data_IF_513497784196
#
_entry.id   IF_513497784196
#
_cell.length_a   1.000
_cell.length_b   1.000
_cell.length_c   1.000
_cell.angle_alpha   90.00
_cell.angle_beta   90.00
_cell.angle_gamma   90.00
#
_symmetry.space_group_name_H-M   'P 1'
#
loop_
_entity.id
_entity.type
_entity.pdbx_description
1 polymer ?
#
# COMPACT_ATOMS: atom_id res chain seq x y z
N UNK A 1 -13.78 -11.91 24.69
CA UNK A 1 -12.64 -11.57 24.97
C UNK A 1 -12.55 -9.60 25.57
N UNK A 2 -11.28 -9.42 26.37
CA UNK A 2 -11.39 -8.10 26.67
C UNK A 2 -9.56 -8.24 25.60
N UNK A 3 -9.88 -6.73 25.02
CA UNK A 3 -8.91 -6.14 23.97
C UNK A 3 -7.70 -6.38 24.73
N UNK A 4 -6.64 -6.89 24.27
CA UNK A 4 -5.00 -6.36 24.54
C UNK A 4 -4.66 -5.18 23.81
N UNK A 5 -4.69 -4.51 24.65
CA UNK A 5 -4.29 -2.93 24.26
C UNK A 5 -3.18 -2.70 24.32
N UNK A 6 -2.65 -3.45 24.56
CA UNK A 6 -0.71 -3.41 24.33
C UNK A 6 -0.31 -4.06 23.50
N UNK A 7 -0.69 -4.82 22.62
CA UNK A 7 -0.50 -5.03 21.53
C UNK A 7 -1.54 -4.61 20.53
N UNK A 8 -2.74 -4.40 21.01
CA UNK A 8 -3.10 -3.06 19.94
C UNK A 8 -2.42 -1.97 19.39
N UNK A 9 -1.61 -1.21 20.36
CA UNK A 9 -0.68 -0.43 20.81
C UNK A 9 0.47 -0.67 19.29
N UNK A 10 1.18 -1.70 19.92
CA UNK A 10 2.04 -2.63 19.05
C UNK A 10 1.66 -2.80 17.98
N UNK A 11 0.87 -2.91 17.55
CA UNK A 11 0.26 -3.11 15.96
C UNK A 11 0.33 -2.00 15.41
N UNK A 12 -0.34 -0.83 15.35
CA UNK A 12 -0.85 0.50 15.01
C UNK A 12 1.14 0.96 14.69
N UNK A 13 1.57 0.83 16.05
CA UNK A 13 3.17 1.11 15.63
C UNK A 13 4.08 0.29 14.65
N UNK A 14 3.74 -0.27 14.20
CA UNK A 14 4.26 -1.21 13.12
C UNK A 14 3.63 -0.75 11.78
N UNK A 15 2.44 -0.33 11.48
CA UNK A 15 2.38 0.07 10.51
C UNK A 15 2.80 1.73 10.66
N UNK A 16 2.58 2.60 11.60
CA UNK A 16 3.24 3.92 11.57
C UNK A 16 4.92 3.69 11.47
N UNK A 17 5.88 2.91 11.80
CA UNK A 17 7.42 2.74 11.54
C UNK A 17 7.28 2.24 9.49
N UNK A 18 6.21 1.40 9.36
CA UNK A 18 6.23 1.18 7.73
C UNK A 18 6.32 2.48 7.33
N UNK A 19 5.31 3.70 7.59
CA UNK A 19 5.09 4.86 6.88
C UNK A 19 6.76 5.60 7.23
N UNK A 20 7.25 5.75 8.22
CA UNK A 20 8.18 6.32 8.84
C UNK A 20 9.59 5.75 7.92
N UNK A 21 9.59 4.24 7.71
CA UNK A 21 11.00 3.49 6.69
C UNK A 21 10.48 4.56 5.86
N UNK A 22 9.81 3.76 4.80
CA UNK A 22 8.98 4.68 3.45
C UNK A 22 9.94 5.47 3.15
N UNK A 23 9.03 6.73 4.25
CA UNK A 23 9.36 8.37 3.76
C UNK A 23 10.74 8.57 3.98
N UNK A 24 11.99 7.52 5.03
CA UNK A 24 13.25 8.00 5.02
C UNK A 24 13.45 7.04 4.17
N UNK A 25 13.03 5.84 3.06
CA UNK A 25 13.77 5.67 2.00
C UNK A 25 14.73 4.78 2.52
N UNK A 26 14.35 3.94 3.54
CA UNK A 26 15.36 2.70 4.07
C UNK A 26 14.17 1.33 3.95
N UNK A 27 14.72 0.99 2.69
CA UNK A 27 13.96 -0.19 2.11
C UNK A 27 14.04 -1.40 2.75
N UNK A 28 15.49 -1.62 3.15
CA UNK A 28 16.24 -2.78 3.86
C UNK A 28 15.42 -3.31 4.80
N UNK A 29 15.65 -1.93 6.33
CA UNK A 29 14.84 -2.11 7.01
C UNK A 29 13.36 -2.62 7.26
N UNK A 30 12.66 -1.32 6.35
CA UNK A 30 11.16 -1.95 5.79
C UNK A 30 11.07 -3.02 5.44
N UNK A 31 11.80 -4.13 4.86
CA UNK A 31 11.72 -5.27 4.65
C UNK A 31 12.20 -6.24 5.58
N UNK A 32 13.10 -5.82 6.21
CA UNK A 32 13.64 -7.17 7.71
C UNK A 32 12.79 -7.03 8.85
N UNK A 33 12.11 -5.87 8.92
CA UNK A 33 11.41 -5.24 10.28
C UNK A 33 10.44 -5.56 10.53
N UNK A 34 9.49 -5.11 9.60
CA UNK A 34 7.71 -4.73 9.36
C UNK A 34 7.43 -5.72 8.30
N UNK A 35 8.03 -6.26 7.10
CA UNK A 35 6.97 -7.57 6.14
C UNK A 35 7.60 -8.59 6.60
N UNK A 36 6.21 -9.95 6.59
CA UNK A 36 6.63 -11.26 6.62
C UNK A 36 6.68 -11.28 5.20
N UNK A 37 8.14 -12.53 5.62
CA UNK A 37 8.38 -13.05 4.20
C UNK A 37 7.48 -13.51 3.42
N UNK A 38 6.33 -13.72 3.82
CA UNK A 38 5.27 -14.28 2.92
C UNK A 38 3.90 -13.30 2.73
N UNK A 39 4.43 -12.15 2.44
CA UNK A 39 3.50 -10.64 2.84
C UNK A 39 2.81 -10.91 1.54
N UNK A 40 1.60 -10.57 1.29
CA UNK A 40 0.61 -10.28 0.56
C UNK A 40 -0.07 -8.94 0.59
N UNK A 41 0.08 -8.56 -0.60
CA UNK A 41 -0.47 -6.87 -0.76
C UNK A 41 -1.54 -6.94 -1.81
N UNK A 42 -2.62 -6.53 -1.87
CA UNK A 42 -3.88 -6.33 -2.81
C UNK A 42 -4.11 -4.94 -3.13
N UNK A 43 -3.57 -4.50 -3.86
CA UNK A 43 -4.43 -3.20 -4.78
C UNK A 43 -5.58 -3.50 -5.46
N UNK A 44 -7.01 -3.28 -5.55
CA UNK A 44 -7.96 -3.27 -6.82
C UNK A 44 -7.85 -2.21 -7.64
N UNK A 45 -8.26 -2.86 -8.68
CA UNK A 45 -8.75 -2.21 -10.21
C UNK A 45 -7.61 -2.64 -11.42
N UNK A 46 -7.38 -2.23 -12.47
CA UNK A 46 -7.72 -2.60 -13.25
C UNK A 46 -6.53 -1.90 -14.11
N UNK A 47 -5.49 -1.50 -14.03
CA UNK A 47 -4.53 -0.36 -13.56
C UNK A 47 -2.82 -1.31 -13.61
N UNK A 48 -1.62 -0.22 -14.45
CA UNK A 48 -0.75 -0.52 -14.11
C UNK A 48 0.03 -1.10 -12.61
N UNK A 49 -0.42 -0.63 -11.52
CA UNK A 49 0.05 -1.06 -10.53
C UNK A 49 -0.78 -1.75 -9.57
N UNK A 50 -2.34 -2.24 -10.39
CA UNK A 50 -3.17 -3.29 -9.31
C UNK A 50 -2.65 -4.29 -9.23
N UNK A 51 -3.68 -5.46 -8.84
CA UNK A 51 -3.47 -6.55 -8.45
C UNK A 51 -2.69 -6.72 -7.13
N UNK A 52 -2.24 -8.23 -6.99
CA UNK A 52 -1.64 -9.00 -5.91
C UNK A 52 -0.02 -8.57 -5.72
N UNK A 53 0.30 -8.02 -5.04
CA UNK A 53 2.08 -8.43 -4.56
C UNK A 53 2.47 -9.53 -3.59
N UNK A 54 3.48 -10.35 -3.98
CA UNK A 54 3.39 -11.19 -3.59
C UNK A 54 5.11 -11.31 -2.84
N UNK A 55 5.14 -11.26 -1.45
CA UNK A 55 6.43 -10.84 -0.91
C UNK A 55 7.17 -9.77 -0.88
N UNK A 56 7.66 -9.29 0.37
CA UNK A 56 8.45 -8.53 0.47
C UNK A 56 8.77 -7.45 -0.69
N UNK A 57 9.73 -7.86 -1.44
CA UNK A 57 10.58 -7.31 -2.87
C UNK A 57 9.36 -6.52 -4.18
N UNK A 58 8.06 -7.54 -3.88
CA UNK A 58 7.13 -7.07 -5.51
C UNK A 58 6.73 -5.98 -4.64
N UNK A 59 6.42 -6.17 -3.30
CA UNK A 59 5.41 -4.80 -2.62
C UNK A 59 6.75 -3.65 -2.47
N UNK A 60 8.23 -3.85 -2.59
CA UNK A 60 9.02 -2.32 -2.59
C UNK A 60 8.83 -1.73 -3.87
N UNK A 61 9.20 -3.20 -4.71
CA UNK A 61 8.83 -2.31 -6.35
C UNK A 61 7.86 -1.74 -6.47
N UNK A 62 6.31 -2.37 -5.83
CA UNK A 62 4.92 -1.55 -6.29
C UNK A 62 4.87 -0.58 -5.37
N UNK A 63 6.04 -0.06 -4.80
CA UNK A 63 6.02 1.45 -3.85
C UNK A 63 6.53 2.19 -4.61
N UNK A 64 7.70 1.60 -5.03
CA UNK A 64 8.76 2.34 -6.34
C UNK A 64 7.39 3.15 -7.16
N UNK A 65 6.61 2.40 -7.64
CA UNK A 65 5.55 2.55 -9.08
C UNK A 65 4.92 3.48 -7.98
N UNK A 66 4.35 3.65 -7.52
CA UNK A 66 3.60 4.33 -7.01
C UNK A 66 4.00 6.08 -6.60
N UNK A 67 5.78 5.99 -6.39
CA UNK A 67 6.45 7.25 -5.94
C UNK A 67 6.84 7.93 -7.36
N UNK A 68 6.89 6.92 -8.64
CA UNK A 68 7.11 7.65 -9.56
C UNK A 68 5.66 8.05 -10.61
N UNK A 69 4.41 7.39 -10.29
CA UNK A 69 3.14 8.13 -11.04
C UNK A 69 3.23 9.02 -10.56
N UNK A 70 3.64 9.70 -9.43
CA UNK A 70 3.76 11.32 -8.62
C UNK A 70 2.22 11.77 -7.60
N UNK A 71 1.73 10.16 -8.00
CA UNK A 71 0.70 10.03 -6.43
C UNK A 71 1.60 10.67 -5.18
N UNK A 72 0.24 11.59 -4.50
CA UNK A 72 0.69 11.93 -3.58
C UNK A 72 -0.42 11.45 -2.02
N UNK A 73 0.21 10.88 -0.97
CA UNK A 73 -0.71 10.09 0.17
C UNK A 73 -0.63 11.56 0.86
N UNK A 74 -1.80 11.78 1.93
CA UNK A 74 -1.80 11.96 2.97
C UNK A 74 -2.73 11.42 3.95
N UNK A 75 -1.88 11.04 5.43
CA UNK A 75 -2.55 9.83 5.85
C UNK A 75 -2.91 10.59 6.80
N UNK A 76 -4.55 10.18 6.77
CA UNK A 76 -5.56 10.70 7.61
C UNK A 76 -5.61 9.93 9.44
N UNK A 77 -5.70 8.65 9.37
CA UNK A 77 -5.56 7.62 10.48
C UNK A 77 -5.10 6.86 10.62
N UNK A 78 -4.57 5.85 11.61
CA UNK A 78 -3.63 4.98 11.59
C UNK A 78 -5.08 3.91 13.40
N UNK A 79 -5.42 3.32 13.05
CA UNK A 79 -6.45 3.00 14.36
C UNK A 79 -6.53 0.95 14.59
N UNK A 80 -6.17 0.81 15.41
CA UNK A 80 -6.42 -0.40 15.81
C UNK A 80 -7.50 -1.15 15.39
N UNK A 81 -7.75 -2.31 15.16
CA UNK A 81 -9.25 -3.00 14.22
C UNK A 81 -9.07 -4.50 14.96
N UNK A 82 -9.25 -4.62 16.27
CA UNK A 82 -9.35 -5.92 16.96
C UNK A 82 -7.84 -6.40 17.08
N UNK A 83 -7.47 -7.64 17.44
CA UNK A 83 -6.39 -8.21 17.94
C UNK A 83 -5.38 -8.03 17.19
N UNK A 84 -5.30 -8.31 15.93
CA UNK A 84 -4.51 -8.66 15.22
C UNK A 84 -4.30 -7.97 14.01
N UNK A 85 -5.31 -6.67 13.78
CA UNK A 85 -5.53 -5.95 12.50
C UNK A 85 -5.86 -4.49 12.66
N UNK A 86 -4.81 -3.79 11.86
CA UNK A 86 -4.80 -2.40 11.83
C UNK A 86 -5.53 -2.05 10.54
N UNK A 87 -6.78 -0.68 10.47
CA UNK A 87 -7.11 0.12 9.71
C UNK A 87 -6.32 1.48 9.75
N UNK A 88 -5.99 1.88 8.51
CA UNK A 88 -5.47 3.16 8.30
C UNK A 88 -6.20 3.80 6.88
N UNK A 89 -6.38 5.15 6.86
CA UNK A 89 -7.11 5.93 6.42
C UNK A 89 -6.44 7.11 5.54
N UNK A 90 -6.37 7.32 4.48
CA UNK A 90 -5.38 8.19 3.88
C UNK A 90 -6.52 9.09 2.74
N UNK A 91 -5.81 9.83 2.44
CA UNK A 91 -6.10 10.88 0.93
C UNK A 91 -5.20 10.34 -0.50
N UNK A 92 -5.69 9.90 -1.07
CA UNK A 92 -4.97 9.78 -2.40
C UNK A 92 -5.25 11.06 -3.48
N UNK A 93 -3.93 12.02 -3.51
CA UNK A 93 -4.62 12.59 -4.86
C UNK A 93 -3.10 12.98 -5.58
N UNK A 94 -3.67 13.59 -6.86
CA UNK A 94 -2.54 13.93 -7.93
C UNK A 94 -3.49 14.02 -9.24
N UNK A 95 -2.75 14.16 -10.47
CA UNK A 95 -3.41 14.88 -11.90
C UNK A 95 -2.06 14.20 -12.59
N UNK A 96 -2.49 13.79 -13.83
CA UNK A 96 -1.46 13.05 -14.73
C UNK A 96 -2.18 13.08 -15.79
N UNK A 97 -1.35 13.65 -16.93
CA UNK A 97 -2.02 13.69 -18.25
C UNK A 97 -3.50 14.17 -18.70
N UNK A 98 -3.80 15.05 -17.58
CA UNK A 98 -5.87 14.90 -17.71
C UNK A 98 -6.27 14.01 -16.89
N UNK A 99 -5.75 13.56 -16.43
CA UNK A 99 -6.56 12.54 -15.47
C UNK A 99 -6.44 12.90 -14.16
N UNK A 100 -7.60 12.71 -12.94
CA UNK A 100 -7.86 13.20 -11.85
C UNK A 100 -7.68 12.56 -10.69
N UNK A 101 -6.67 12.02 -10.04
CA UNK A 101 -7.45 11.17 -8.73
C UNK A 101 -7.66 12.51 -7.50
N UNK A 102 -8.46 12.22 -6.66
CA UNK A 102 -8.81 13.04 -5.54
C UNK A 102 -10.05 11.88 -4.49
N UNK A 103 -9.23 11.16 -3.18
CA UNK A 103 -10.12 10.24 -2.78
C UNK A 103 -10.03 9.84 -1.53
N UNK A 104 -10.43 9.47 -0.88
CA UNK A 104 -10.30 9.12 0.40
C UNK A 104 -9.90 7.19 0.44
N UNK A 105 -9.48 6.71 1.09
CA UNK A 105 -8.69 5.08 0.70
C UNK A 105 -9.11 4.07 2.58
N UNK A 106 -8.97 3.13 2.54
CA UNK A 106 -8.65 2.61 3.19
C UNK A 106 -7.66 1.36 3.48
N UNK A 107 -6.48 1.32 4.53
CA UNK A 107 -6.17 -0.16 3.78
C UNK A 107 -6.42 -0.89 5.26
N UNK A 108 -6.49 -2.33 5.06
CA UNK A 108 -6.55 -2.98 5.91
C UNK A 108 -5.53 -4.08 6.17
N UNK A 109 -4.87 -3.89 7.49
CA UNK A 109 -3.97 -4.86 7.73
C UNK A 109 -3.75 -5.71 8.44
N UNK A 110 -3.30 -7.21 8.59
CA UNK A 110 -3.38 -8.41 9.10
C UNK A 110 -2.07 -8.65 9.70
N UNK A 111 -1.49 -8.48 10.88
CA UNK A 111 -0.38 -8.96 11.65
C UNK A 111 -0.28 -10.42 11.77
N UNK A 112 1.28 -11.23 12.13
CA UNK A 112 1.28 -12.15 12.38
C UNK A 112 2.90 -11.94 12.83
N UNK A 113 3.33 -12.34 13.97
CA UNK A 113 4.28 -12.84 14.52
C UNK A 113 5.33 -11.39 14.74
N UNK A 114 4.46 -9.99 14.77
CA UNK A 114 5.03 -8.82 14.69
C UNK A 114 5.37 -8.14 13.51
N UNK A 115 4.89 -8.90 12.35
CA UNK A 115 5.23 -8.50 11.13
C UNK A 115 3.88 -8.33 10.08
N UNK A 116 3.33 -7.39 9.21
CA UNK A 116 2.63 -7.31 8.47
C UNK A 116 2.49 -8.94 7.57
N UNK A 117 1.61 -9.47 7.03
CA UNK A 117 1.18 -10.70 6.22
C UNK A 117 0.14 -10.57 5.41
N UNK A 118 -0.94 -9.62 5.54
CA UNK A 118 -1.44 -9.18 4.39
C UNK A 118 -2.32 -8.19 4.69
N UNK A 119 -2.36 -7.38 3.37
CA UNK A 119 -2.82 -5.71 3.47
C UNK A 119 -3.74 -5.61 1.84
N UNK A 120 -4.90 -5.44 2.43
CA UNK A 120 -6.08 -5.49 1.81
C UNK A 120 -6.35 -3.69 1.36
N UNK A 121 -6.62 -2.72 0.31
CA UNK A 121 -6.81 -1.56 0.09
C UNK A 121 -7.79 -1.60 -0.32
N UNK A 122 -9.03 -0.67 0.04
CA UNK A 122 -10.22 -0.05 -0.64
C UNK A 122 -10.07 1.37 -0.87
N UNK A 123 -10.78 1.55 -2.18
CA UNK A 123 -10.60 2.60 -3.01
C UNK A 123 -11.90 3.74 -3.00
N UNK A 124 -12.08 4.89 -2.68
CA UNK A 124 -13.33 5.43 -2.85
C UNK A 124 -13.95 5.78 -3.80
N UNK A 125 -12.83 5.61 -4.84
CA UNK A 125 -13.18 6.08 -6.57
C UNK A 125 -12.44 5.12 -7.19
N UNK A 126 -12.74 3.65 -7.12
CA UNK A 126 -11.29 3.02 -8.33
C UNK A 126 -11.53 3.47 -9.33
N UNK A 127 -12.73 3.60 -9.96
CA UNK A 127 -12.84 4.33 -11.68
C UNK A 127 -11.50 5.46 -11.29
N UNK A 128 -11.67 6.62 -10.74
CA UNK A 128 -10.24 7.66 -11.06
C UNK A 128 -8.91 6.87 -10.48
N UNK A 129 -8.95 6.09 -9.51
CA UNK A 129 -7.70 5.69 -9.60
C UNK A 129 -7.17 4.49 -10.69
N UNK A 130 -8.34 3.90 -11.62
CA UNK A 130 -7.41 3.43 -12.43
C UNK A 130 -7.29 4.22 -14.07
N UNK A 131 -8.17 4.95 -14.33
CA UNK A 131 -7.41 6.40 -14.88
C UNK A 131 -6.28 6.76 -14.70
N UNK A 132 -6.45 7.42 -13.88
CA UNK A 132 -4.88 8.29 -13.28
C UNK A 132 -3.54 7.36 -13.25
N UNK A 133 -4.08 5.83 -12.98
CA UNK A 133 -2.54 5.16 -13.10
C UNK A 133 -2.38 4.79 -14.63
N UNK A 134 -3.54 4.30 -15.15
CA UNK A 134 -3.18 4.53 -16.67
C UNK A 134 -2.60 5.72 -17.36
N UNK A 135 -2.94 6.68 -16.89
CA UNK A 135 -2.16 7.75 -17.78
C UNK A 135 -0.87 8.31 -16.98
N UNK A 136 -0.93 7.45 -15.85
CA UNK A 136 0.71 8.34 -15.57
C UNK A 136 1.93 7.55 -15.45
N UNK A 137 1.65 6.10 -16.44
CA UNK A 137 2.67 5.33 -17.16
C UNK A 137 2.55 5.00 -18.42
N UNK A 138 3.52 5.20 -19.01
CA UNK A 138 3.80 4.63 -20.42
C UNK A 138 4.12 3.19 -20.85
N UNK A 139 3.02 2.46 -21.49
CA UNK A 139 3.13 1.07 -21.25
C UNK A 139 4.80 0.70 -22.02
N UNK A 140 5.73 -0.14 -22.17
CA UNK A 140 6.34 -0.47 -23.21
C UNK A 140 5.68 -1.48 -24.23
N UNK A 141 7.03 -0.94 -24.85
CA UNK A 141 6.05 -0.99 -26.58
C UNK A 141 5.98 -3.20 -26.68
N UNK A 142 4.90 -3.33 -27.79
CA UNK A 142 5.10 -5.03 -27.79
C UNK A 142 6.27 -5.31 -29.07
N UNK A 143 7.19 -6.39 -28.45
CA UNK A 143 6.56 -7.77 -27.46
C UNK A 143 7.33 -7.20 -25.89
N UNK A 144 7.83 -6.01 -25.89
CA UNK A 144 8.46 -6.24 -24.41
C UNK A 144 7.28 -5.89 -23.11
N UNK A 145 6.51 -5.23 -23.42
CA UNK A 145 5.35 -5.65 -22.62
C UNK A 145 4.66 -6.91 -21.56
N UNK A 146 5.02 -7.93 -23.09
CA UNK A 146 4.53 -8.81 -22.51
C UNK A 146 5.39 -9.75 -21.31
N UNK A 147 5.36 -10.12 -20.28
CA UNK A 147 5.48 -10.67 -19.21
C UNK A 147 6.03 -12.30 -19.73
N UNK A 148 6.91 -13.04 -19.82
CA UNK A 148 7.00 -14.63 -20.57
C UNK A 148 6.30 -15.09 -19.03
#
# INVERSE_FOLDING_TARGET
MPRDEEQEKRNVALVERMYELFNQGDLAALKEEVFAPDLVWTLPGRNPVGGVKNGPDEVIAFFGGLVASGIKVDLVSIDAWGENTVVEVHRGHGESRGARLDALNCTHYRIRDGRIAVVQVYLSDQYAADNFFWAAYDLAPIPDRWAK
#
